data_IF_816479819158
#
_entry.id   IF_816479819158
#
_cell.length_a   1.000
_cell.length_b   1.000
_cell.length_c   1.000
_cell.angle_alpha   90.00
_cell.angle_beta   90.00
_cell.angle_gamma   90.00
#
_symmetry.space_group_name_H-M   'P 1'
#
loop_
_entity.id
_entity.type
_entity.pdbx_description
1 polymer ?
#
# COMPACT_ATOMS: atom_id res chain seq x y z
N UNK A 1 -10.82 -2.12 -15.03
CA UNK A 1 -9.68 -1.90 -14.40
C UNK A 1 -8.83 -0.69 -15.05
N UNK A 2 -9.83 0.32 -15.27
CA UNK A 2 -9.21 1.52 -16.09
C UNK A 2 -8.91 3.02 -15.14
N UNK A 3 -7.95 2.63 -14.49
CA UNK A 3 -7.16 3.51 -13.78
C UNK A 3 -5.59 4.00 -13.93
N UNK A 4 -5.25 5.00 -13.50
CA UNK A 4 -3.85 5.63 -14.28
C UNK A 4 -2.98 5.27 -12.95
N UNK A 5 -3.01 4.54 -11.94
CA UNK A 5 -2.16 4.30 -10.79
C UNK A 5 -0.86 3.83 -11.63
N UNK A 6 -0.25 3.48 -12.25
CA UNK A 6 0.16 2.61 -13.55
C UNK A 6 0.87 3.49 -14.39
N UNK A 7 0.16 4.82 -14.67
CA UNK A 7 0.71 5.20 -15.84
C UNK A 7 0.06 4.80 -17.37
N UNK A 8 0.09 5.00 -18.44
CA UNK A 8 -0.32 4.65 -19.22
C UNK A 8 0.56 5.23 -20.49
N UNK A 9 0.07 4.74 -22.07
CA UNK A 9 1.11 4.70 -22.86
C UNK A 9 2.89 4.15 -22.87
N UNK A 10 3.39 4.99 -23.51
CA UNK A 10 4.98 4.56 -23.63
C UNK A 10 5.33 4.72 -22.04
N UNK A 11 5.04 5.42 -21.31
CA UNK A 11 5.49 5.45 -19.78
C UNK A 11 4.86 4.93 -18.92
N UNK A 12 3.98 3.77 -19.53
CA UNK A 12 3.25 3.01 -18.61
C UNK A 12 4.10 1.73 -17.61
N UNK A 13 4.27 1.62 -16.68
CA UNK A 13 4.80 1.15 -15.46
C UNK A 13 5.49 0.04 -15.97
N UNK A 14 6.73 -0.01 -15.83
CA UNK A 14 7.52 -1.52 -16.24
C UNK A 14 6.85 -2.37 -15.14
N UNK A 15 6.87 -2.05 -13.97
CA UNK A 15 6.97 -3.00 -12.42
C UNK A 15 5.38 -3.25 -12.37
N UNK A 16 4.70 -2.79 -13.37
CA UNK A 16 3.14 -2.79 -12.83
C UNK A 16 2.45 -4.60 -12.50
N UNK A 17 3.02 -5.50 -13.55
CA UNK A 17 2.94 -7.03 -13.32
C UNK A 17 3.37 -7.34 -11.79
N UNK A 18 4.88 -7.35 -11.56
CA UNK A 18 5.29 -7.51 -10.46
C UNK A 18 4.55 -7.05 -9.33
N UNK A 19 4.09 -5.36 -9.32
CA UNK A 19 3.81 -4.60 -7.79
C UNK A 19 2.06 -5.40 -7.75
N UNK A 20 1.33 -5.87 -8.74
CA UNK A 20 0.47 -6.15 -8.48
C UNK A 20 0.35 -7.86 -7.66
N UNK A 21 1.29 -8.56 -8.26
CA UNK A 21 1.50 -9.93 -7.51
C UNK A 21 1.80 -10.06 -6.40
N UNK A 22 3.04 -8.82 -5.83
CA UNK A 22 3.55 -8.13 -4.26
C UNK A 22 2.27 -8.14 -3.31
N UNK A 23 1.54 -6.98 -4.17
CA UNK A 23 0.22 -6.10 -3.42
C UNK A 23 -0.49 -7.37 -3.07
N UNK A 24 -1.29 -8.48 -3.83
CA UNK A 24 -1.98 -9.46 -3.52
C UNK A 24 -1.27 -10.54 -2.78
N UNK A 25 -0.18 -10.56 -2.65
CA UNK A 25 0.76 -11.82 -1.60
C UNK A 25 0.25 -11.17 -0.85
N UNK A 26 1.52 -9.89 -0.44
CA UNK A 26 1.62 -8.85 1.27
C UNK A 26 0.17 -9.16 1.17
N UNK A 27 -0.67 -7.97 1.19
CA UNK A 27 -1.72 -8.07 1.41
C UNK A 27 -2.89 -9.44 1.60
N UNK A 28 -2.74 -9.70 0.83
CA UNK A 28 -3.80 -11.12 1.16
C UNK A 28 -3.21 -11.63 2.65
N UNK A 29 -1.79 -12.13 2.14
CA UNK A 29 -1.19 -13.29 3.42
C UNK A 29 -1.64 -11.82 4.87
N UNK A 30 -1.52 -10.59 4.93
CA UNK A 30 -1.36 -10.19 6.72
C UNK A 30 -2.70 -10.23 6.59
N UNK A 31 -3.91 -9.98 6.10
CA UNK A 31 -5.11 -9.63 6.19
C UNK A 31 -5.48 -11.17 6.84
N UNK A 32 -5.00 -12.55 6.08
CA UNK A 32 -5.15 -14.15 6.54
C UNK A 32 -4.50 -14.24 8.19
N UNK A 33 -3.34 -13.85 8.31
CA UNK A 33 -2.84 -14.20 9.30
C UNK A 33 -2.86 -13.42 10.51
N UNK A 34 -3.34 -11.91 10.30
CA UNK A 34 -3.62 -11.14 11.52
C UNK A 34 -4.77 -10.78 11.37
N UNK A 35 -6.18 -11.13 11.30
CA UNK A 35 -7.58 -11.46 11.25
C UNK A 35 -8.35 -9.90 12.27
N UNK A 36 -7.36 -9.54 13.33
CA UNK A 36 -7.44 -8.83 14.28
C UNK A 36 -6.72 -7.38 13.64
N UNK A 37 -5.66 -7.22 13.05
CA UNK A 37 -5.47 -6.20 12.60
C UNK A 37 -6.08 -4.95 12.69
N UNK A 38 -5.11 -3.93 13.59
CA UNK A 38 -5.97 -2.46 13.44
C UNK A 38 -4.75 -1.37 13.72
N UNK A 39 -5.13 -0.15 13.78
CA UNK A 39 -4.14 0.77 14.21
C UNK A 39 -3.99 0.94 15.75
N UNK A 40 -2.65 1.19 16.02
CA UNK A 40 -2.48 1.27 17.15
C UNK A 40 -2.27 2.77 18.15
N UNK A 41 -2.67 3.70 16.83
CA UNK A 41 -2.78 4.88 17.18
C UNK A 41 -4.36 5.46 16.28
N UNK A 42 -4.74 6.81 16.55
CA UNK A 42 -5.62 7.17 15.83
C UNK A 42 -5.30 7.95 14.40
N UNK A 43 -6.01 7.78 13.37
CA UNK A 43 -5.93 8.03 11.83
C UNK A 43 -5.27 9.27 11.74
N UNK A 44 -5.91 10.18 12.14
CA UNK A 44 -5.22 11.31 12.29
C UNK A 44 -3.84 11.94 13.01
N UNK A 45 -3.26 11.04 13.59
CA UNK A 45 -2.08 11.15 14.73
C UNK A 45 -0.78 10.17 13.19
N UNK A 46 -1.09 9.87 11.68
CA UNK A 46 -0.58 8.97 10.82
C UNK A 46 0.54 10.32 10.34
N UNK A 47 1.63 10.20 10.00
CA UNK A 47 2.50 11.02 9.45
C UNK A 47 2.83 10.35 8.18
N UNK A 48 2.65 11.23 7.28
CA UNK A 48 3.31 11.06 5.60
C UNK A 48 4.37 11.55 5.57
N UNK A 49 5.11 10.41 4.79
CA UNK A 49 6.49 11.09 3.83
C UNK A 49 5.96 12.54 2.93
N UNK A 50 6.91 13.42 2.90
CA UNK A 50 6.63 14.74 1.99
C UNK A 50 7.55 14.40 0.38
N UNK A 51 7.42 13.34 0.21
CA UNK A 51 7.64 12.97 -0.97
C UNK A 51 7.09 13.11 -2.30
N UNK A 52 6.86 13.14 -3.32
CA UNK A 52 6.10 13.13 -4.30
C UNK A 52 4.98 11.66 -4.29
N UNK A 53 5.80 10.66 -3.98
CA UNK A 53 4.81 9.29 -3.85
C UNK A 53 4.17 9.50 -2.73
N UNK A 54 2.89 9.43 -2.09
CA UNK A 54 2.47 9.35 -1.12
C UNK A 54 2.54 7.93 -0.12
N UNK A 55 2.90 7.79 0.84
CA UNK A 55 3.47 6.93 1.71
C UNK A 55 3.60 7.20 3.20
N UNK A 56 3.19 6.61 4.02
CA UNK A 56 3.54 6.52 5.40
C UNK A 56 5.23 6.80 5.84
N UNK A 57 5.29 7.58 7.11
CA UNK A 57 6.65 7.52 7.90
C UNK A 57 6.56 6.07 8.41
N UNK A 58 5.88 5.44 8.93
CA UNK A 58 5.17 4.74 9.60
C UNK A 58 4.29 3.89 9.88
N UNK A 59 3.85 2.73 10.18
CA UNK A 59 1.90 2.30 10.22
C UNK A 59 2.38 1.41 11.79
N UNK A 60 2.12 2.05 12.90
CA UNK A 60 1.89 1.73 13.89
C UNK A 60 0.70 0.61 14.16
N UNK A 61 0.65 -0.62 14.21
CA UNK A 61 -0.42 -1.55 14.56
C UNK A 61 -0.49 -2.61 15.73
N UNK A 62 -1.45 -3.04 15.96
CA UNK A 62 -2.06 -4.11 17.04
C UNK A 62 -2.81 -5.53 15.87
N UNK A 63 -2.66 -6.62 16.91
CA UNK A 63 -3.34 -7.73 15.88
C UNK A 63 -3.42 -8.99 17.35
#
# INVERSE_FOLDING_TARGET
NNHLAFGAGIHHCLGAPLARLEGQIALGTLLQRLPNLCLAIKPDQLNYNHSKIRSLVNLPVVF
#
